data_IF_163624555509
#
_entry.id   IF_163624555509
#
_cell.length_a   1.000
_cell.length_b   1.000
_cell.length_c   1.000
_cell.angle_alpha   90.00
_cell.angle_beta   90.00
_cell.angle_gamma   90.00
#
_symmetry.space_group_name_H-M   'P 1'
#
loop_
_entity.id
_entity.type
_entity.pdbx_description
1 polymer ?
#
# COMPACT_ATOMS: atom_id res chain seq x y z
N UNK A 1 23.86 36.33 29.50
CA UNK A 1 22.93 35.88 29.50
C UNK A 1 22.12 36.02 28.15
N UNK A 2 22.34 35.95 27.20
CA UNK A 2 21.33 35.90 26.32
C UNK A 2 20.33 35.06 25.98
N UNK A 3 19.18 34.57 26.37
CA UNK A 3 18.13 33.91 25.96
C UNK A 3 17.74 33.32 24.71
N UNK A 4 17.97 32.14 24.53
CA UNK A 4 18.15 31.28 23.28
C UNK A 4 16.20 31.50 22.87
N UNK A 5 15.66 32.13 22.15
CA UNK A 5 14.46 32.16 21.75
C UNK A 5 14.20 31.68 20.39
N UNK A 6 14.55 30.25 20.07
CA UNK A 6 14.21 29.48 19.06
C UNK A 6 12.96 28.60 19.44
N UNK A 7 11.89 29.06 19.78
CA UNK A 7 10.58 28.11 20.34
C UNK A 7 9.75 28.17 18.61
N UNK A 8 9.74 26.96 18.67
CA UNK A 8 8.91 25.78 18.68
C UNK A 8 7.47 25.76 18.14
N UNK A 9 7.10 27.48 17.14
CA UNK A 9 5.55 27.40 16.86
C UNK A 9 5.11 26.66 15.48
N UNK A 10 6.03 25.99 14.61
CA UNK A 10 6.17 25.66 13.32
C UNK A 10 6.00 23.88 13.42
N UNK A 11 6.64 23.37 14.08
CA UNK A 11 6.33 21.65 14.70
C UNK A 11 5.48 21.37 15.43
N UNK A 12 5.06 21.81 16.27
CA UNK A 12 3.71 21.34 16.93
C UNK A 12 2.62 22.22 16.68
N UNK A 13 2.08 22.65 15.65
CA UNK A 13 1.14 23.33 14.92
C UNK A 13 -0.19 22.82 14.44
N UNK A 14 -1.45 23.05 15.00
CA UNK A 14 -2.30 22.12 14.04
C UNK A 14 -2.07 22.19 12.85
N UNK A 15 -1.06 22.29 11.77
CA UNK A 15 -1.32 21.62 10.70
C UNK A 15 0.05 20.80 10.36
N UNK A 16 0.52 20.95 11.49
CA UNK A 16 1.47 19.36 11.72
C UNK A 16 0.35 18.51 12.03
N UNK A 17 -0.27 18.29 12.84
CA UNK A 17 -1.06 17.71 13.43
C UNK A 17 -2.01 16.75 12.87
N UNK A 18 -2.44 17.72 11.89
CA UNK A 18 -3.57 17.60 10.88
C UNK A 18 -2.51 16.45 10.11
N UNK A 19 -1.29 16.76 9.05
CA UNK A 19 -0.62 16.30 8.19
C UNK A 19 -0.12 14.78 8.70
N UNK A 20 0.44 14.53 10.50
CA UNK A 20 0.43 13.97 10.93
C UNK A 20 -0.84 12.68 10.82
N UNK A 21 -1.96 13.14 11.09
CA UNK A 21 -3.17 12.32 10.85
C UNK A 21 -3.03 12.33 9.51
N UNK A 22 -3.11 12.27 8.82
CA UNK A 22 -3.52 12.17 7.20
C UNK A 22 -2.08 11.33 7.45
N UNK A 23 -0.84 11.41 7.15
CA UNK A 23 0.30 10.37 6.97
C UNK A 23 0.17 9.24 7.55
N UNK A 24 -0.94 9.28 8.79
CA UNK A 24 -1.27 7.88 9.61
C UNK A 24 -2.28 6.98 8.96
N UNK A 25 -3.39 7.80 8.40
CA UNK A 25 -4.41 7.46 7.71
C UNK A 25 -4.25 6.63 6.89
N UNK A 26 -3.27 7.22 5.77
CA UNK A 26 -2.36 6.65 4.97
C UNK A 26 -2.01 5.31 4.70
N UNK A 27 -0.82 5.17 5.87
CA UNK A 27 -0.03 4.75 6.46
C UNK A 27 -0.74 3.64 6.48
N UNK A 28 -2.08 3.79 7.27
CA UNK A 28 -3.07 2.36 8.07
C UNK A 28 -3.70 1.96 6.53
N UNK A 29 -4.01 2.61 5.91
CA UNK A 29 -4.79 2.10 4.39
C UNK A 29 -3.66 1.35 3.48
N UNK A 30 -2.78 2.02 3.45
CA UNK A 30 -1.54 1.19 2.58
C UNK A 30 -1.07 0.10 2.94
N UNK A 31 -0.90 -0.03 4.40
CA UNK A 31 -0.69 -1.59 5.08
C UNK A 31 -1.65 -2.59 4.77
N UNK A 32 -3.21 -2.19 4.48
CA UNK A 32 -4.26 -3.12 4.20
C UNK A 32 -3.88 -4.29 3.23
N UNK A 33 -3.49 -3.77 1.76
CA UNK A 33 -3.22 -4.56 0.65
C UNK A 33 -2.12 -5.72 1.25
N UNK A 34 -1.27 -5.41 1.64
CA UNK A 34 -0.40 -6.43 1.92
C UNK A 34 -1.03 -7.32 2.88
N UNK A 35 -2.13 -7.24 4.13
CA UNK A 35 -2.45 -7.90 4.42
C UNK A 35 -3.83 -8.71 4.28
N UNK A 36 -4.32 -8.10 3.72
CA UNK A 36 -5.76 -9.02 3.02
C UNK A 36 -5.63 -10.10 2.40
N UNK A 37 -4.42 -10.19 1.73
CA UNK A 37 -4.01 -11.35 1.35
C UNK A 37 -4.01 -12.30 2.35
N UNK A 38 -3.66 -12.50 2.96
CA UNK A 38 -3.53 -13.54 4.30
C UNK A 38 -4.71 -13.84 4.75
N UNK A 39 -6.07 -12.68 4.92
CA UNK A 39 -7.08 -13.19 5.24
C UNK A 39 -7.59 -13.69 4.79
N UNK A 40 -7.92 -13.59 3.31
CA UNK A 40 -8.91 -14.40 2.03
C UNK A 40 -8.13 -15.68 2.16
N UNK A 41 -7.03 -15.97 2.29
CA UNK A 41 -6.12 -17.29 1.59
C UNK A 41 -7.05 -18.54 2.04
N UNK A 42 -7.95 -18.78 3.15
CA UNK A 42 -8.94 -19.67 2.76
C UNK A 42 -9.73 -19.68 2.01
N UNK A 43 -10.57 -18.80 2.46
CA UNK A 43 -12.06 -18.40 0.99
C UNK A 43 -11.16 -18.92 -0.32
N UNK A 44 -9.86 -18.08 -0.96
CA UNK A 44 -8.85 -18.39 -2.15
C UNK A 44 -9.55 -19.66 -2.15
N UNK A 45 -8.67 -20.79 -1.51
CA UNK A 45 -8.39 -21.98 -1.40
C UNK A 45 -9.88 -22.69 -1.84
N UNK A 46 -11.05 -22.27 -1.10
CA UNK A 46 -12.48 -23.28 -1.12
C UNK A 46 -12.60 -22.75 -2.35
N UNK A 47 -12.87 -21.45 -3.02
CA UNK A 47 -13.59 -21.24 -4.14
C UNK A 47 -12.79 -21.11 -5.21
N UNK A 48 -11.33 -21.22 -5.77
CA UNK A 48 -10.59 -21.63 -6.50
C UNK A 48 -10.58 -23.01 -6.54
N UNK A 49 -10.62 -23.57 -5.89
CA UNK A 49 -9.97 -26.12 -5.36
C UNK A 49 -8.80 -25.41 -5.02
N UNK A 50 -8.09 -24.86 -4.94
CA UNK A 50 -6.91 -24.98 -5.15
C UNK A 50 -5.77 -25.18 -3.55
N UNK A 51 -5.08 -25.93 -4.10
CA UNK A 51 -3.61 -26.15 -2.85
C UNK A 51 -3.52 -25.00 -2.08
N UNK A 52 -2.65 -25.54 -0.80
CA UNK A 52 -1.94 -23.96 0.08
C UNK A 52 -1.12 -23.25 -0.77
N UNK A 53 -0.38 -24.04 -2.01
CA UNK A 53 1.17 -23.43 -2.61
C UNK A 53 0.96 -22.52 -3.70
N UNK A 54 -0.63 -23.09 -4.18
CA UNK A 54 -0.64 -21.89 -5.48
C UNK A 54 -1.54 -20.98 -4.97
N UNK A 55 -2.15 -20.73 -3.24
CA UNK A 55 -2.89 -20.30 -2.77
C UNK A 55 -2.19 -18.88 -2.26
N UNK A 56 -0.71 -19.11 -2.38
CA UNK A 56 0.41 -18.47 -1.83
C UNK A 56 0.97 -17.74 -2.55
N UNK A 57 1.07 -18.21 -4.00
CA UNK A 57 1.19 -17.35 -4.97
C UNK A 57 1.30 -15.83 -4.94
N UNK A 58 -0.61 -15.76 -4.94
CA UNK A 58 -0.84 -13.93 -5.06
C UNK A 58 0.07 -13.19 -4.00
N UNK A 59 0.13 -14.10 -2.41
CA UNK A 59 0.99 -13.13 -1.82
C UNK A 59 2.69 -12.51 -1.89
N UNK A 60 2.66 -14.22 -2.88
CA UNK A 60 4.29 -13.63 -3.19
C UNK A 60 4.85 -12.66 -3.86
N UNK A 61 3.56 -12.62 -4.98
CA UNK A 61 3.43 -11.69 -6.43
C UNK A 61 3.15 -10.04 -5.22
N UNK A 62 2.56 -10.00 -4.47
CA UNK A 62 2.27 -8.70 -3.94
C UNK A 62 3.76 -8.50 -3.13
N UNK A 63 4.58 -9.18 -2.66
CA UNK A 63 5.66 -9.01 -1.73
C UNK A 63 6.77 -8.70 -2.76
N UNK A 64 6.59 -9.00 -3.96
CA UNK A 64 7.78 -8.78 -4.94
C UNK A 64 7.06 -7.33 -5.79
N UNK A 65 6.05 -7.29 -6.01
CA UNK A 65 5.26 -6.18 -6.29
C UNK A 65 5.68 -4.85 -5.26
N UNK A 66 5.96 -4.94 -4.05
CA UNK A 66 5.68 -4.36 -2.82
C UNK A 66 7.75 -3.45 -2.70
N UNK A 67 8.31 -4.97 -2.87
CA UNK A 67 10.01 -4.52 -2.92
C UNK A 67 10.22 -3.81 -4.38
N UNK A 68 9.47 -4.09 -5.39
CA UNK A 68 9.92 -3.42 -6.77
C UNK A 68 9.18 -1.68 -6.67
N UNK A 69 7.85 -1.70 -6.01
CA UNK A 69 7.68 -0.48 -5.51
C UNK A 69 7.98 0.30 -4.76
N UNK A 70 8.27 0.04 -3.46
CA UNK A 70 9.29 0.91 -2.87
C UNK A 70 10.04 1.92 -3.05
N UNK A 71 11.10 1.04 -4.56
CA UNK A 71 11.93 1.59 -5.06
C UNK A 71 11.89 2.27 -6.17
N UNK A 72 10.69 2.26 -6.74
CA UNK A 72 9.85 2.60 -7.92
C UNK A 72 9.63 4.39 -7.62
N UNK A 73 8.35 4.08 -5.99
CA UNK A 73 8.08 5.12 -5.90
C UNK A 73 8.72 6.06 -4.58
N UNK A 74 9.62 5.51 -4.08
CA UNK A 74 10.84 6.05 -3.21
C UNK A 74 11.73 7.10 -4.00
N UNK A 75 11.63 6.35 -5.26
CA UNK A 75 12.12 7.43 -6.42
C UNK A 75 11.99 8.43 -6.84
N UNK A 76 10.09 8.07 -7.21
CA UNK A 76 9.62 9.44 -7.80
C UNK A 76 8.95 10.25 -6.58
N UNK A 77 9.10 10.28 -5.68
CA UNK A 77 8.86 11.34 -3.97
C UNK A 77 9.81 12.09 -4.06
N UNK A 78 11.32 11.52 -4.12
CA UNK A 78 12.28 12.47 -3.88
C UNK A 78 12.34 12.96 -5.16
N UNK A 79 11.55 12.85 -6.40
CA UNK A 79 11.97 14.04 -7.39
C UNK A 79 10.47 14.33 -7.17
N UNK A 80 9.43 14.50 -7.28
CA UNK A 80 8.22 15.30 -7.72
C UNK A 80 7.59 15.36 -6.67
N UNK A 81 8.18 15.50 -5.50
CA UNK A 81 7.57 15.14 -3.82
C UNK A 81 6.56 14.28 -4.05
N UNK A 82 5.97 14.69 -2.48
CA UNK A 82 5.10 13.19 -2.01
C UNK A 82 3.54 12.88 -2.62
N UNK A 83 3.15 14.23 -2.74
CA UNK A 83 1.66 14.48 -3.52
C UNK A 83 1.01 13.42 -4.74
N UNK A 84 1.84 13.59 -5.55
CA UNK A 84 1.70 12.80 -7.39
C UNK A 84 1.84 11.33 -6.66
N UNK A 85 2.80 10.57 -6.12
CA UNK A 85 3.24 9.25 -6.02
C UNK A 85 2.14 8.32 -4.72
N UNK A 86 1.35 9.44 -4.08
CA UNK A 86 1.12 8.90 -3.00
C UNK A 86 -0.70 8.75 -3.51
N UNK A 87 -1.24 9.59 -4.76
CA UNK A 87 -2.12 10.00 -5.29
C UNK A 87 -2.39 8.46 -6.47
N UNK A 88 -1.44 8.18 -7.03
CA UNK A 88 -1.03 7.35 -7.79
C UNK A 88 -1.36 5.77 -7.21
N UNK A 89 -0.32 5.48 -5.85
CA UNK A 89 -0.55 4.74 -5.18
C UNK A 89 -1.77 4.08 -4.95
N UNK A 90 -2.97 5.42 -4.05
CA UNK A 90 -4.21 4.88 -3.69
C UNK A 90 -5.51 4.81 -4.86
N UNK A 91 -4.96 5.57 -5.98
CA UNK A 91 -6.10 4.59 -7.14
C UNK A 91 -5.68 3.10 -7.60
N UNK A 92 -4.25 3.40 -7.83
CA UNK A 92 -3.75 1.75 -7.95
C UNK A 92 -4.22 0.87 -7.12
N UNK A 93 -3.96 1.22 -5.69
CA UNK A 93 -4.70 0.32 -4.45
C UNK A 93 -6.52 0.23 -4.56
N UNK A 94 -7.24 0.76 -5.15
CA UNK A 94 -8.29 1.16 -5.10
C UNK A 94 -9.13 0.35 -6.75
N UNK A 95 -8.33 0.53 -7.46
CA UNK A 95 -8.53 0.28 -8.90
C UNK A 95 -7.90 -1.41 -8.86
N UNK A 96 -7.14 -2.07 -7.68
CA UNK A 96 -6.22 -3.31 -7.35
C UNK A 96 -7.39 -4.08 -6.64
N UNK A 97 -8.22 -3.53 -5.76
CA UNK A 97 -9.26 -4.49 -5.10
C UNK A 97 -10.45 -4.72 -6.15
N UNK A 98 -10.82 -3.71 -6.38
CA UNK A 98 -11.97 -3.81 -7.59
C UNK A 98 -11.73 -5.00 -8.57
N UNK A 99 -10.66 -4.69 -8.84
CA UNK A 99 -10.18 -5.45 -10.32
C UNK A 99 -10.04 -7.82 -9.84
N UNK A 100 -9.50 -7.28 -8.64
CA UNK A 100 -8.82 -8.70 -7.56
C UNK A 100 -10.79 -9.57 -7.55
N UNK A 101 -11.77 -8.54 -7.42
CA UNK A 101 -12.95 -9.10 -7.23
C UNK A 101 -13.64 -9.77 -8.36
N UNK A 102 -13.21 -9.35 -9.18
CA UNK A 102 -13.56 -9.75 -10.69
C UNK A 102 -12.65 -10.62 -11.39
N UNK A 103 -11.60 -11.12 -10.75
CA UNK A 103 -10.98 -12.57 -11.06
C UNK A 103 -11.63 -13.42 -11.53
N UNK A 104 -11.39 -14.57 -12.16
CA UNK A 104 -12.01 -15.52 -12.12
C UNK A 104 -11.13 -16.87 -12.29
N UNK A 105 -9.37 -16.37 -12.08
CA UNK A 105 -8.56 -17.34 -12.01
C UNK A 105 -7.46 -17.05 -11.35
N UNK A 106 -6.83 -17.62 -10.77
CA UNK A 106 -6.06 -17.60 -9.48
C UNK A 106 -4.55 -16.90 -9.83
N UNK A 107 -4.11 -17.21 -11.66
CA UNK A 107 -2.91 -16.48 -12.40
C UNK A 107 -3.82 -14.88 -12.47
N UNK A 108 -4.69 -14.74 -12.92
CA UNK A 108 -5.04 -13.10 -12.47
C UNK A 108 -5.60 -12.73 -11.70
N UNK A 109 -5.43 -13.18 -10.46
CA UNK A 109 -5.74 -12.46 -9.05
C UNK A 109 -4.22 -12.69 -8.78
N UNK A 110 -3.30 -13.38 -8.83
CA UNK A 110 -2.13 -13.15 -8.61
C UNK A 110 -1.36 -12.39 -9.66
N UNK A 111 -1.82 -11.74 -10.82
CA UNK A 111 -1.23 -10.57 -11.19
C UNK A 111 -1.41 -9.14 -10.94
N UNK A 112 -2.92 -9.49 -10.34
CA UNK A 112 -3.33 -8.28 -10.46
C UNK A 112 -3.04 -7.91 -8.83
N UNK A 113 -2.74 -8.99 -7.97
CA UNK A 113 -2.40 -8.66 -6.37
C UNK A 113 -0.52 -7.96 -6.73
N UNK A 114 0.27 -8.62 -7.78
CA UNK A 114 1.63 -8.13 -7.81
C UNK A 114 2.05 -7.14 -8.50
N UNK A 115 0.83 -6.27 -9.34
CA UNK A 115 0.99 -5.24 -10.06
C UNK A 115 0.24 -3.80 -9.33
N UNK A 116 -0.72 -3.98 -8.69
CA UNK A 116 -1.63 -2.87 -8.66
C UNK A 116 -1.44 -2.70 -7.05
N UNK A 117 -1.77 -3.97 -6.52
CA UNK A 117 -2.07 -4.03 -5.35
C UNK A 117 -0.45 -3.83 -4.07
N UNK A 118 0.65 -5.13 -4.44
CA UNK A 118 2.28 -5.04 -4.04
C UNK A 118 2.89 -3.46 -4.82
#
# INVERSE_FOLDING_TARGET
MVSSQAGSSGIDSAYAWIRLGISMLLATIGGVGMWAVVVVLPAVQAEFGVDRAAASMPYTATMVGFAAGNVLFGRAIDRMGYWIPALIAAIALGAGFLLASLTSSILQFTLVQGLLIG
#
